data_IF_286421129264
#
_entry.id   IF_286421129264
#
_cell.length_a   1.000
_cell.length_b   1.000
_cell.length_c   1.000
_cell.angle_alpha   90.00
_cell.angle_beta   90.00
_cell.angle_gamma   90.00
#
_symmetry.space_group_name_H-M   'P 1'
#
loop_
_entity.id
_entity.type
_entity.pdbx_description
1 polymer ?
#
# COMPACT_ATOMS: atom_id res chain seq x y z
N UNK A 1 -15.06 -24.14 -4.87
CA UNK A 1 -15.82 -23.52 -6.01
C UNK A 1 -15.46 -24.00 -7.25
N UNK A 2 -15.71 -24.60 -8.16
CA UNK A 2 -15.25 -25.21 -9.21
C UNK A 2 -14.83 -24.02 -10.20
N UNK A 3 -13.35 -23.98 -11.33
CA UNK A 3 -12.52 -22.59 -11.36
C UNK A 3 -13.37 -22.08 -12.30
N UNK A 4 -14.60 -23.17 -13.04
CA UNK A 4 -15.81 -22.24 -14.64
C UNK A 4 -16.48 -21.32 -13.00
N UNK A 5 -17.20 -21.54 -12.41
CA UNK A 5 -18.12 -20.84 -11.58
C UNK A 5 -16.75 -19.59 -11.18
N UNK A 6 -15.68 -19.40 -10.93
CA UNK A 6 -15.08 -18.60 -10.48
C UNK A 6 -14.56 -17.48 -11.81
N UNK A 7 -14.36 -18.03 -12.83
CA UNK A 7 -14.40 -17.50 -14.27
C UNK A 7 -15.70 -16.34 -14.50
N UNK A 8 -16.73 -17.26 -14.37
CA UNK A 8 -17.78 -16.45 -14.98
C UNK A 8 -18.29 -15.48 -13.75
N UNK A 9 -18.27 -15.86 -12.79
CA UNK A 9 -18.25 -14.93 -11.78
C UNK A 9 -17.96 -13.90 -11.87
N UNK A 10 -16.39 -13.85 -12.08
CA UNK A 10 -15.47 -12.64 -12.41
C UNK A 10 -15.59 -11.73 -13.80
N UNK A 11 -15.92 -12.55 -14.61
CA UNK A 11 -16.50 -11.59 -15.89
C UNK A 11 -17.89 -10.89 -15.80
N UNK A 12 -18.54 -11.43 -14.83
CA UNK A 12 -19.92 -10.56 -14.83
C UNK A 12 -19.44 -9.45 -13.48
N UNK A 13 -18.89 -9.74 -12.79
CA UNK A 13 -18.64 -8.81 -11.50
C UNK A 13 -17.75 -7.58 -12.00
N UNK A 14 -16.67 -7.67 -13.57
CA UNK A 14 -15.78 -7.00 -14.06
C UNK A 14 -16.78 -6.07 -15.02
N UNK A 15 -17.86 -6.55 -15.60
CA UNK A 15 -18.99 -5.56 -16.19
C UNK A 15 -19.95 -4.51 -15.17
N UNK A 16 -19.95 -5.13 -13.89
CA UNK A 16 -20.87 -4.44 -12.89
C UNK A 16 -20.06 -3.32 -11.92
N UNK A 17 -18.67 -3.79 -11.62
CA UNK A 17 -17.89 -3.06 -10.90
C UNK A 17 -16.36 -3.22 -11.65
N UNK A 18 -16.35 -2.54 -13.12
CA UNK A 18 -15.05 -2.25 -13.37
C UNK A 18 -13.62 -1.82 -12.09
N UNK A 19 -12.57 -2.21 -12.80
CA UNK A 19 -11.62 -1.67 -11.71
C UNK A 19 -11.39 -0.32 -11.74
N UNK A 20 -11.41 0.39 -10.65
CA UNK A 20 -11.17 2.09 -10.74
C UNK A 20 -10.54 2.49 -9.20
N UNK A 21 -10.09 3.35 -9.06
CA UNK A 21 -9.47 3.99 -7.88
C UNK A 21 -10.15 4.51 -6.77
N UNK A 22 -11.51 4.36 -7.29
CA UNK A 22 -12.83 4.99 -6.25
C UNK A 22 -13.55 3.71 -6.33
N UNK A 23 -14.67 3.28 -5.17
CA UNK A 23 -15.83 3.07 -5.68
C UNK A 23 -16.71 3.28 -4.70
N UNK A 24 -18.00 3.50 -5.06
CA UNK A 24 -19.20 3.79 -4.24
C UNK A 24 -20.33 2.69 -4.15
N UNK A 25 -20.60 1.77 -2.88
CA UNK A 25 -21.50 1.02 -3.05
C UNK A 25 -23.03 1.80 -3.07
N UNK A 26 -23.53 1.21 -4.29
CA UNK A 26 -25.10 1.52 -4.36
C UNK A 26 -25.62 0.90 -4.53
N UNK A 27 -26.62 0.76 -4.71
CA UNK A 27 -28.45 -0.50 -4.89
C UNK A 27 -27.72 -1.26 -6.22
N UNK A 28 -27.06 -0.97 -7.11
CA UNK A 28 -26.74 -1.70 -7.80
C UNK A 28 -25.57 -3.06 -8.01
N UNK A 29 -24.70 -2.26 -6.92
CA UNK A 29 -23.47 -3.31 -6.67
C UNK A 29 -23.54 -4.00 -5.41
N UNK A 30 -24.60 -4.16 -4.83
CA UNK A 30 -24.93 -4.44 -3.08
C UNK A 30 -26.25 -5.79 -3.60
N UNK A 31 -25.23 -7.13 -3.19
CA UNK A 31 -26.19 -8.48 -3.31
C UNK A 31 -26.46 -8.77 -1.62
N UNK A 32 -27.76 -9.30 -1.63
CA UNK A 32 -28.20 -9.35 -0.24
C UNK A 32 -28.92 -10.43 -0.16
N UNK A 33 -28.98 -12.05 1.05
CA UNK A 33 -29.29 -12.73 0.92
C UNK A 33 -29.81 -12.99 2.39
N UNK A 34 -31.37 -13.67 2.31
CA UNK A 34 -31.42 -14.10 4.00
C UNK A 34 -30.12 -15.54 4.74
N UNK A 35 -29.51 -15.05 5.72
CA UNK A 35 -28.83 -16.25 6.32
C UNK A 35 -29.20 -17.50 6.79
N UNK A 36 -28.59 -18.35 7.14
CA UNK A 36 -29.13 -19.79 7.72
C UNK A 36 -30.12 -19.40 8.74
N UNK A 37 -29.72 -18.29 9.92
CA UNK A 37 -30.34 -18.09 11.02
C UNK A 37 -31.98 -17.38 9.95
N UNK A 38 -31.56 -16.49 9.11
CA UNK A 38 -32.71 -15.90 8.73
C UNK A 38 -33.66 -16.62 8.01
N UNK A 39 -33.32 -17.90 7.18
CA UNK A 39 -34.24 -18.90 6.65
C UNK A 39 -34.88 -19.85 8.25
N UNK A 40 -34.17 -19.95 9.16
CA UNK A 40 -34.83 -20.94 10.17
C UNK A 40 -35.62 -19.64 11.05
N UNK A 41 -35.55 -18.12 11.11
CA UNK A 41 -36.91 -17.50 11.38
C UNK A 41 -37.67 -17.28 10.14
N UNK A 42 -37.44 -17.39 9.23
CA UNK A 42 -38.66 -17.09 8.18
C UNK A 42 -39.49 -19.22 8.19
N UNK A 43 -38.79 -19.72 8.59
CA UNK A 43 -39.44 -21.27 9.17
C UNK A 43 -40.76 -21.17 10.07
N UNK A 44 -39.90 -20.51 11.36
CA UNK A 44 -40.70 -20.14 12.30
C UNK A 44 -41.97 -19.20 12.33
N UNK A 45 -41.78 -17.66 11.28
CA UNK A 45 -42.81 -17.34 11.42
C UNK A 45 -44.04 -17.80 10.88
N UNK A 46 -43.86 -18.76 8.94
CA UNK A 46 -44.55 -19.65 8.70
C UNK A 46 -45.23 -20.20 9.91
N UNK A 47 -44.75 -21.04 10.75
CA UNK A 47 -45.26 -22.40 11.48
C UNK A 47 -46.41 -21.40 12.56
N UNK A 48 -45.54 -19.88 12.73
CA UNK A 48 -46.61 -19.25 13.90
C UNK A 48 -47.96 -18.72 13.05
N UNK A 49 -47.95 -18.43 12.10
CA UNK A 49 -48.56 -18.02 10.89
C UNK A 49 -49.80 -19.36 11.01
N UNK A 50 -49.13 -20.35 10.73
CA UNK A 50 -50.19 -21.49 9.92
C UNK A 50 -50.89 -22.22 11.69
N UNK A 51 -50.33 -22.35 12.90
CA UNK A 51 -50.79 -21.90 14.32
C UNK A 51 -51.94 -21.04 14.60
N UNK A 52 -51.49 -19.68 13.90
CA UNK A 52 -53.03 -18.44 14.07
C UNK A 52 -53.81 -18.61 12.97
N UNK A 53 -53.56 -19.37 12.07
CA UNK A 53 -54.39 -19.47 11.15
C UNK A 53 -55.54 -21.08 11.52
N UNK A 54 -54.92 -21.41 11.69
CA UNK A 54 -55.42 -22.87 11.93
C UNK A 54 -56.27 -23.07 13.82
N UNK A 55 -55.61 -22.12 14.27
CA UNK A 55 -56.94 -22.24 15.41
C UNK A 55 -57.38 -20.57 15.83
N UNK A 56 -57.55 -20.31 14.39
CA UNK A 56 -58.38 -19.00 14.49
C UNK A 56 -58.06 -17.91 15.61
N UNK A 57 -56.83 -17.89 16.18
CA UNK A 57 -56.44 -16.75 16.85
C UNK A 57 -55.59 -15.97 16.67
N UNK A 58 -56.26 -14.82 16.73
CA UNK A 58 -55.76 -13.38 16.30
C UNK A 58 -54.97 -12.73 16.33
N UNK A 59 -54.92 -13.15 18.15
CA UNK A 59 -53.37 -12.12 18.83
C UNK A 59 -52.23 -13.26 18.20
N UNK A 60 -52.00 -14.63 17.61
CA UNK A 60 -50.86 -15.43 17.45
C UNK A 60 -50.80 -14.59 15.95
N UNK A 61 -51.53 -14.68 15.05
CA UNK A 61 -51.82 -14.03 13.70
C UNK A 61 -51.37 -12.88 13.71
N UNK A 62 -51.20 -11.67 15.04
CA UNK A 62 -50.66 -10.54 14.87
C UNK A 62 -49.43 -10.42 15.31
N UNK A 63 -48.38 -11.35 16.18
CA UNK A 63 -47.80 -11.90 16.13
C UNK A 63 -46.83 -12.33 15.15
N UNK A 64 -47.18 -13.09 14.02
CA UNK A 64 -47.21 -13.53 12.99
C UNK A 64 -46.59 -12.38 11.99
N UNK A 65 -47.72 -11.82 12.11
CA UNK A 65 -47.66 -9.97 10.91
C UNK A 65 -46.20 -9.28 11.78
N UNK A 66 -46.48 -8.91 12.72
CA UNK A 66 -44.96 -8.72 13.72
C UNK A 66 -43.94 -8.99 13.21
N UNK A 67 -43.93 -10.59 13.42
CA UNK A 67 -42.29 -11.06 13.05
C UNK A 67 -42.28 -11.09 11.27
N UNK A 68 -43.25 -10.92 10.85
CA UNK A 68 -42.64 -10.43 9.02
C UNK A 68 -42.50 -9.15 9.08
N UNK A 69 -43.24 -8.01 9.59
CA UNK A 69 -42.48 -7.17 9.54
C UNK A 69 -41.25 -6.61 9.86
N UNK A 70 -40.82 -7.58 10.97
CA UNK A 70 -39.57 -7.21 11.67
C UNK A 70 -38.40 -7.68 10.36
N UNK A 71 -38.80 -9.07 10.26
CA UNK A 71 -37.92 -9.64 8.74
C UNK A 71 -37.78 -8.84 8.04
N UNK A 72 -38.46 -8.01 7.13
CA UNK A 72 -38.98 -6.93 6.42
C UNK A 72 -38.10 -5.66 6.37
N UNK A 73 -38.11 -5.16 7.83
CA UNK A 73 -37.61 -4.14 8.03
C UNK A 73 -35.68 -4.13 8.22
N UNK A 74 -35.70 -5.98 8.73
CA UNK A 74 -34.15 -6.28 9.06
C UNK A 74 -33.68 -6.38 7.99
N UNK A 75 -33.82 -6.54 6.79
CA UNK A 75 -33.43 -6.30 5.36
C UNK A 75 -33.64 -5.22 4.68
N UNK A 76 -34.34 -4.14 4.94
CA UNK A 76 -33.95 -2.74 4.71
C UNK A 76 -33.03 -2.28 5.23
N UNK A 77 -32.68 -2.37 6.46
CA UNK A 77 -31.80 -2.14 7.20
C UNK A 77 -30.02 -2.57 6.84
N UNK A 78 -30.45 -3.87 7.09
CA UNK A 78 -28.73 -4.25 6.22
C UNK A 78 -28.26 -3.99 5.17
N UNK A 79 -29.43 -3.73 4.03
CA UNK A 79 -29.11 -2.95 3.11
C UNK A 79 -28.47 -1.69 2.92
N UNK A 80 -28.86 -1.27 3.33
CA UNK A 80 -28.73 0.28 4.34
C UNK A 80 -27.75 0.65 4.83
N UNK A 81 -27.05 -0.39 5.87
CA UNK A 81 -25.99 -0.27 6.28
C UNK A 81 -24.69 -0.31 5.67
N UNK A 82 -25.06 -0.58 4.10
CA UNK A 82 -23.95 -1.05 3.32
C UNK A 82 -24.10 0.17 2.56
N UNK A 83 -24.86 0.73 1.94
CA UNK A 83 -25.39 1.35 0.60
C UNK A 83 -24.97 2.94 1.09
N UNK A 84 -24.23 3.11 0.37
CA UNK A 84 -23.52 4.88 0.62
C UNK A 84 -22.22 4.63 1.31
N UNK A 85 -21.41 3.74 1.45
CA UNK A 85 -20.13 3.97 1.67
C UNK A 85 -19.20 3.83 0.39
N UNK A 86 -18.04 4.92 0.35
CA UNK A 86 -17.68 5.36 -0.17
C UNK A 86 -15.86 4.70 0.11
N UNK A 87 -15.13 3.99 -0.96
CA UNK A 87 -13.70 3.20 -1.13
C UNK A 87 -12.89 4.05 -2.00
N UNK A 88 -11.64 4.59 -1.56
CA UNK A 88 -11.12 5.10 -2.24
C UNK A 88 -9.60 4.31 -1.69
N UNK A 89 -9.10 4.25 -2.88
CA UNK A 89 -7.39 3.48 -2.80
C UNK A 89 -6.46 4.18 -2.10
N UNK A 90 -5.77 4.41 -1.56
CA UNK A 90 -4.49 4.80 -1.25
C UNK A 90 -3.07 3.84 -1.41
N UNK A 91 -2.27 4.82 -2.00
CA UNK A 91 -1.29 4.37 -2.90
C UNK A 91 -0.26 3.57 -2.20
N UNK A 92 -0.01 2.79 -2.01
CA UNK A 92 0.56 1.42 -0.98
C UNK A 92 2.46 1.29 -1.50
N UNK A 93 3.04 2.04 -0.53
CA UNK A 93 4.39 1.63 -0.71
C UNK A 93 5.20 0.43 -1.12
N UNK A 94 5.93 0.09 -1.78
CA UNK A 94 6.77 -1.20 -1.91
C UNK A 94 7.07 -1.91 -0.51
N UNK A 95 6.75 -3.16 -0.36
CA UNK A 95 6.44 -3.83 0.72
C UNK A 95 7.32 -5.36 0.44
N UNK A 96 8.13 -6.53 0.93
CA UNK A 96 8.54 -7.30 1.04
C UNK A 96 7.91 -8.66 0.63
N UNK A 97 8.66 -9.30 0.04
CA UNK A 97 7.90 -10.50 -0.88
C UNK A 97 7.66 -11.62 -0.16
N UNK A 98 6.88 -11.89 0.35
CA UNK A 98 6.46 -13.69 1.16
C UNK A 98 5.86 -13.33 2.51
N UNK A 99 5.42 -11.78 2.62
CA UNK A 99 5.16 -11.24 4.14
C UNK A 99 3.74 -11.17 3.73
N UNK A 100 2.80 -10.72 4.52
CA UNK A 100 1.31 -10.42 4.32
C UNK A 100 1.29 -8.94 3.83
N UNK A 101 1.18 -8.62 3.10
CA UNK A 101 0.70 -7.65 2.36
C UNK A 101 -0.07 -6.96 2.63
N UNK A 102 0.04 -5.40 3.10
CA UNK A 102 -1.06 -4.67 4.40
C UNK A 102 -1.35 -3.06 2.70
N UNK A 103 -2.82 -3.29 2.91
CA UNK A 103 -3.44 -2.49 1.77
C UNK A 103 -4.10 -1.60 2.35
N UNK A 104 -3.49 -0.13 2.46
CA UNK A 104 -4.39 0.93 2.64
C UNK A 104 -5.77 1.60 1.73
N UNK A 105 -6.87 1.27 2.68
CA UNK A 105 -7.94 1.61 1.72
C UNK A 105 -8.78 3.11 2.98
N UNK A 106 -9.13 3.42 2.31
CA UNK A 106 -9.79 5.18 2.28
C UNK A 106 -11.31 4.80 2.40
N UNK A 107 -12.02 4.96 3.87
CA UNK A 107 -13.54 4.56 3.96
C UNK A 107 -14.39 5.57 4.48
N UNK A 108 -14.76 6.31 3.42
CA UNK A 108 -15.80 7.35 3.86
C UNK A 108 -17.38 6.70 3.51
N UNK A 109 -18.13 7.19 4.94
CA UNK A 109 -19.56 6.43 4.95
C UNK A 109 -19.57 7.42 6.67
N UNK A 110 -21.63 7.83 6.62
CA UNK A 110 -21.98 8.05 7.74
C UNK A 110 -22.69 6.92 8.19
N UNK A 111 -22.35 6.39 9.81
CA UNK A 111 -23.41 5.28 10.45
C UNK A 111 -23.10 3.63 9.88
N UNK A 112 -22.03 3.45 9.76
CA UNK A 112 -22.33 1.83 9.28
C UNK A 112 -21.59 1.44 10.30
N UNK A 113 -22.17 0.20 10.89
CA UNK A 113 -21.76 -0.79 11.67
C UNK A 113 -21.57 -2.21 11.17
N UNK A 114 -20.46 -2.81 11.96
CA UNK A 114 -20.36 -4.02 11.73
C UNK A 114 -20.27 -4.51 10.27
N UNK A 115 -19.45 -3.82 9.72
CA UNK A 115 -18.59 -3.62 8.52
C UNK A 115 -17.66 -4.84 8.23
N UNK A 116 -17.42 -5.92 7.47
CA UNK A 116 -16.76 -6.93 7.52
C UNK A 116 -15.90 -6.28 6.02
N UNK A 117 -14.41 -6.28 6.26
CA UNK A 117 -13.54 -6.23 4.93
C UNK A 117 -12.42 -7.39 5.11
N UNK A 118 -12.63 -7.60 3.89
CA UNK A 118 -11.38 -8.92 3.44
C UNK A 118 -11.27 -9.16 2.07
N UNK A 119 -9.53 -9.54 1.65
CA UNK A 119 -9.75 -9.84 0.35
C UNK A 119 -9.66 -10.99 0.15
N UNK A 120 -9.73 -11.95 -0.67
CA UNK A 120 -9.69 -12.94 -1.44
C UNK A 120 -8.61 -13.57 -0.68
N UNK A 121 -8.66 -14.99 0.62
CA UNK A 121 -7.62 -15.35 0.85
C UNK A 121 -6.94 -14.59 2.22
N UNK A 122 -7.60 -13.51 2.48
CA UNK A 122 -6.72 -12.78 3.62
C UNK A 122 -7.43 -12.48 4.95
N UNK A 123 -7.59 -12.01 5.88
CA UNK A 123 -7.70 -12.08 7.18
C UNK A 123 -9.03 -10.91 7.11
N UNK A 124 -10.18 -11.30 8.30
CA UNK A 124 -11.76 -10.92 7.83
C UNK A 124 -10.73 -9.06 9.09
N UNK A 125 -11.56 -8.84 8.65
CA UNK A 125 -11.24 -7.37 9.57
C UNK A 125 -12.80 -6.80 9.88
N UNK A 126 -13.20 -6.82 10.92
CA UNK A 126 -14.33 -5.91 11.28
C UNK A 126 -14.38 -4.67 11.81
N UNK A 127 -15.30 -3.64 11.68
CA UNK A 127 -14.96 -2.41 12.09
C UNK A 127 -16.30 -1.41 11.49
N UNK A 128 -16.66 -0.50 12.34
CA UNK A 128 -17.50 0.30 11.98
C UNK A 128 -16.90 1.73 11.55
N UNK A 129 -17.73 2.62 10.40
CA UNK A 129 -17.35 3.13 9.69
C UNK A 129 -18.03 4.29 10.24
N UNK A 130 -18.07 5.84 10.44
CA UNK A 130 -18.72 6.96 11.04
C UNK A 130 -17.46 8.12 10.64
N UNK A 131 -17.76 8.66 9.55
CA UNK A 131 -17.16 9.47 8.69
C UNK A 131 -15.95 8.90 7.74
N UNK A 132 -15.07 9.92 7.95
CA UNK A 132 -13.85 9.38 7.01
C UNK A 132 -12.82 8.80 7.64
N UNK A 133 -11.91 7.50 7.43
CA UNK A 133 -11.13 6.44 7.64
C UNK A 133 -10.43 6.27 7.32
N UNK A 134 -9.11 5.70 7.63
CA UNK A 134 -7.97 4.75 6.83
C UNK A 134 -7.89 3.64 7.50
N UNK A 135 -8.08 2.60 6.28
CA UNK A 135 -8.36 0.88 7.33
C UNK A 135 -7.13 0.35 6.50
N UNK A 136 -6.44 -0.62 7.41
CA UNK A 136 -5.32 -1.41 7.04
C UNK A 136 -5.60 -2.74 7.11
N UNK A 137 -5.53 -3.12 5.34
CA UNK A 137 -6.28 -4.65 5.21
C UNK A 137 -5.30 -5.35 4.58
N UNK A 138 -5.23 -6.22 4.96
CA UNK A 138 -4.24 -7.34 4.80
C UNK A 138 -4.54 -8.57 4.03
N UNK A 139 -3.63 -8.61 2.89
CA UNK A 139 -3.94 -9.74 1.77
C UNK A 139 -2.80 -10.84 2.14
N UNK A 140 -3.04 -11.90 1.17
CA UNK A 140 -2.11 -13.02 1.56
C UNK A 140 -1.36 -12.60 0.93
N UNK A 141 0.37 -13.25 1.38
CA UNK A 141 1.49 -13.15 0.86
C UNK A 141 2.07 -13.55 -0.62
N UNK A 142 2.49 -12.62 -1.52
CA UNK A 142 3.13 -12.77 -2.46
C UNK A 142 4.15 -12.85 -3.01
N UNK A 143 4.56 -13.76 -4.47
CA UNK A 143 6.29 -13.16 -4.87
C UNK A 143 6.37 -12.41 -5.21
N UNK A 144 7.99 -11.74 -5.49
CA UNK A 144 8.19 -10.92 -5.95
C UNK A 144 7.71 -10.30 -7.37
N UNK A 145 7.72 -8.95 -7.70
CA UNK A 145 6.87 -8.73 -8.92
C UNK A 145 5.47 -7.54 -8.22
N UNK A 146 4.90 -7.54 -9.43
CA UNK A 146 3.85 -6.75 -8.96
C UNK A 146 2.66 -7.17 -8.47
N UNK A 147 2.00 -7.28 -7.37
CA UNK A 147 1.16 -7.61 -6.45
C UNK A 147 -0.10 -7.17 -6.79
N UNK A 148 -1.30 -8.02 -6.97
CA UNK A 148 -3.12 -7.25 -7.23
C UNK A 148 -3.47 -8.05 -5.92
N UNK A 149 -3.50 -7.78 -5.14
CA UNK A 149 -4.81 -8.22 -4.25
C UNK A 149 -6.25 -8.76 -4.63
N UNK A 150 -6.63 -8.53 -5.90
CA UNK A 150 -8.11 -8.96 -6.21
C UNK A 150 -8.97 -7.67 -5.65
N UNK A 151 -10.42 -8.34 -5.97
CA UNK A 151 -11.36 -7.45 -5.34
C UNK A 151 -11.30 -7.45 -3.71
N UNK A 152 -12.03 -6.60 -3.26
CA UNK A 152 -12.48 -6.55 -2.11
C UNK A 152 -13.51 -7.14 -1.53
N UNK A 153 -14.11 -7.46 -0.76
CA UNK A 153 -14.97 -8.20 -0.30
C UNK A 153 -15.23 -7.19 1.26
N UNK A 154 -16.86 -6.74 0.63
CA UNK A 154 -16.89 -5.65 1.86
C UNK A 154 -18.35 -6.12 2.22
N UNK A 155 -19.02 -6.84 4.04
CA UNK A 155 -20.14 -7.34 4.07
C UNK A 155 -20.64 -6.98 5.00
N UNK A 156 -22.04 -7.40 5.54
CA UNK A 156 -22.60 -6.64 6.65
C UNK A 156 -23.38 -7.56 7.05
N UNK A 157 -23.96 -7.88 8.43
CA UNK A 157 -25.27 -8.59 8.81
C UNK A 157 -26.06 -7.71 10.02
N UNK A 158 -25.23 -6.72 9.98
CA UNK A 158 -26.49 -5.80 10.91
C UNK A 158 -27.53 -5.52 10.46
N UNK A 159 -28.31 -5.13 11.32
CA UNK A 159 -28.76 -5.36 13.02
C UNK A 159 -28.88 -6.54 13.57
N UNK A 160 -29.98 -7.26 12.63
CA UNK A 160 -30.23 -8.74 13.33
C UNK A 160 -29.57 -10.07 13.15
N UNK A 161 -28.82 -9.75 12.47
CA UNK A 161 -27.62 -11.06 11.17
C UNK A 161 -28.98 -11.97 10.67
N UNK A 162 -29.93 -11.50 10.33
CA UNK A 162 -31.25 -12.66 9.43
C UNK A 162 -30.98 -12.58 8.19
N UNK A 163 -29.99 -11.11 8.11
CA UNK A 163 -29.51 -11.07 6.41
C UNK A 163 -27.94 -10.80 6.21
N UNK A 164 -27.29 -11.05 5.24
CA UNK A 164 -26.24 -10.72 4.55
C UNK A 164 -26.26 -10.05 3.53
N UNK A 165 -25.47 -8.81 3.69
CA UNK A 165 -25.42 -7.73 2.54
C UNK A 165 -23.95 -8.05 2.09
N UNK A 166 -23.25 -7.44 0.80
CA UNK A 166 -22.42 -8.16 0.32
C UNK A 166 -21.95 -7.25 -0.68
N UNK A 167 -20.78 -6.94 -1.29
CA UNK A 167 -20.37 -6.21 -2.53
C UNK A 167 -18.57 -6.36 -2.88
N UNK A 168 -18.52 -6.34 -3.93
CA UNK A 168 -17.26 -6.51 -4.48
C UNK A 168 -16.55 -5.35 -4.85
N UNK A 169 -16.22 -4.23 -4.27
CA UNK A 169 -15.38 -3.48 -5.38
C UNK A 169 -14.01 -3.76 -5.65
N UNK A 170 -13.54 -3.17 -6.58
CA UNK A 170 -12.42 -3.48 -7.44
C UNK A 170 -11.46 -2.12 -7.34
N UNK A 171 -10.82 -2.02 -6.59
CA UNK A 171 -9.95 -0.94 -5.89
C UNK A 171 -8.33 -0.63 -7.13
N UNK A 172 -8.63 -1.82 -8.01
CA UNK A 172 -7.63 -1.45 -8.97
C UNK A 172 -5.93 -1.52 -7.98
N UNK A 173 -5.85 -2.34 -6.65
CA UNK A 173 -4.75 -1.83 -6.08
C UNK A 173 -3.55 -2.63 -6.55
N UNK A 174 -2.42 -2.12 -6.72
CA UNK A 174 -1.45 -2.55 -7.25
C UNK A 174 -0.18 -1.86 -6.00
N UNK A 175 0.69 -3.11 -5.68
CA UNK A 175 1.51 -3.29 -4.68
C UNK A 175 2.55 -3.68 -5.18
N UNK A 176 4.23 -3.17 -5.75
CA UNK A 176 5.69 -3.62 -5.72
C UNK A 176 6.32 -4.45 -4.51
N UNK A 177 6.25 -6.08 -4.92
CA UNK A 177 6.99 -6.81 -3.64
C UNK A 177 8.22 -7.11 -3.96
N UNK A 178 9.18 -6.10 -3.08
CA UNK A 178 10.18 -6.18 -3.44
C UNK A 178 11.07 -7.52 -2.95
N UNK A 179 12.10 -8.15 -3.18
CA UNK A 179 12.51 -9.25 -2.59
C UNK A 179 13.23 -9.11 -1.22
N UNK A 180 12.92 -10.44 0.10
CA UNK A 180 13.81 -10.00 0.83
C UNK A 180 14.78 -10.12 1.59
N UNK A 181 15.01 -8.38 2.50
CA UNK A 181 16.63 -8.24 2.12
C UNK A 181 17.31 -9.15 2.88
N UNK A 182 18.70 -9.34 1.85
CA UNK A 182 19.27 -10.01 2.75
C UNK A 182 21.01 -9.23 3.10
N UNK A 183 21.44 -9.02 4.34
CA UNK A 183 22.53 -8.43 4.81
C UNK A 183 23.76 -8.41 3.89
N UNK A 184 24.09 -7.41 3.27
CA UNK A 184 25.64 -7.52 2.40
C UNK A 184 26.32 -6.51 2.83
N UNK A 185 26.76 -6.57 4.05
CA UNK A 185 28.02 -5.89 4.00
C UNK A 185 29.21 -5.56 3.54
N UNK A 186 29.26 -4.34 2.65
CA UNK A 186 30.60 -4.32 1.91
C UNK A 186 31.43 -4.81 2.60
N UNK A 187 32.22 -6.02 2.18
CA UNK A 187 33.92 -5.98 2.62
C UNK A 187 34.47 -4.73 1.59
N UNK A 188 35.67 -4.30 2.18
CA UNK A 188 36.41 -3.39 1.44
C UNK A 188 36.56 -4.48 -0.18
N UNK A 189 35.69 -4.23 -0.78
CA UNK A 189 35.74 -4.16 -2.19
C UNK A 189 36.58 -3.19 -2.78
N UNK A 190 37.82 -3.06 -3.07
CA UNK A 190 38.88 -2.37 -3.99
C UNK A 190 37.91 -1.78 -4.22
N UNK A 191 38.56 -0.05 -4.35
CA UNK A 191 38.45 0.95 -5.15
C UNK A 191 39.04 0.66 -6.55
N UNK A 192 38.12 0.38 -7.09
CA UNK A 192 38.79 0.50 -8.45
C UNK A 192 38.35 2.31 -8.98
N UNK A 193 39.74 2.74 -8.31
CA UNK A 193 40.07 4.32 -9.31
C UNK A 193 38.87 5.22 -9.51
N UNK A 194 38.56 5.74 -8.14
CA UNK A 194 37.82 7.12 -7.91
C UNK A 194 38.12 6.94 -6.67
N UNK A 195 39.35 8.72 -6.30
CA UNK A 195 39.38 8.99 -5.19
C UNK A 195 38.39 8.83 -3.95
N UNK A 196 39.01 7.65 -3.02
CA UNK A 196 38.81 7.65 -1.69
C UNK A 196 38.71 9.37 -1.11
N UNK A 197 37.27 9.98 -0.72
CA UNK A 197 37.63 11.39 -0.08
C UNK A 197 36.69 10.90 1.52
N UNK A 198 37.69 10.56 2.23
CA UNK A 198 37.34 10.50 4.13
C UNK A 198 35.81 11.24 3.73
N UNK A 199 34.99 10.72 4.52
CA UNK A 199 34.20 11.54 5.57
C UNK A 199 34.48 12.21 6.83
N UNK A 200 35.37 13.51 6.40
CA UNK A 200 35.88 14.23 7.72
C UNK A 200 34.61 15.02 8.14
N UNK A 201 33.18 14.67 8.71
CA UNK A 201 32.34 15.56 9.35
C UNK A 201 33.12 16.92 10.19
N UNK A 202 33.31 18.03 9.64
CA UNK A 202 33.53 19.10 10.67
C UNK A 202 34.21 20.02 9.44
N UNK A 203 33.47 21.39 9.87
CA UNK A 203 34.39 22.77 9.74
C UNK A 203 35.09 22.93 8.42
N UNK A 204 34.31 23.91 7.60
CA UNK A 204 35.34 24.29 6.43
C UNK A 204 36.20 23.92 6.06
N UNK A 205 36.43 22.97 5.01
CA UNK A 205 37.80 22.26 4.55
C UNK A 205 38.22 23.48 3.34
N UNK A 206 39.16 24.17 3.56
CA UNK A 206 39.73 25.19 3.07
C UNK A 206 41.05 24.59 2.27
N UNK A 207 40.32 24.66 1.27
CA UNK A 207 41.19 23.83 -0.20
C UNK A 207 42.50 24.68 -0.33
N UNK A 208 42.77 26.12 -0.24
CA UNK A 208 43.36 26.95 -0.30
C UNK A 208 43.24 28.12 -0.76
N UNK A 209 44.35 29.35 -1.38
CA UNK A 209 44.40 30.33 -1.47
C UNK A 209 44.41 30.68 -3.14
N UNK A 210 43.31 31.29 -3.54
CA UNK A 210 43.38 31.45 -5.08
C UNK A 210 43.59 33.15 -5.21
N UNK A 211 44.88 33.94 -6.17
CA UNK A 211 44.52 35.15 -6.60
C UNK A 211 43.25 35.72 -6.91
N UNK A 212 42.72 36.41 -5.87
CA UNK A 212 41.40 37.46 -6.14
C UNK A 212 41.56 37.98 -7.83
N UNK A 213 40.34 37.30 -8.34
CA UNK A 213 39.76 38.39 -9.67
C UNK A 213 38.41 39.13 -9.43
N UNK A 214 38.49 40.07 -10.44
CA UNK A 214 37.88 41.03 -9.81
C UNK A 214 36.08 40.56 -10.50
N UNK A 215 35.40 39.97 -9.48
CA UNK A 215 34.16 39.49 -9.35
C UNK A 215 33.74 38.52 -8.55
N UNK A 216 35.02 37.91 -7.85
CA UNK A 216 34.92 37.00 -6.93
C UNK A 216 34.07 37.43 -5.41
N UNK A 217 33.20 36.91 -5.00
CA UNK A 217 32.59 37.70 -3.61
C UNK A 217 33.13 38.48 -2.60
N UNK A 218 33.48 39.08 -2.17
CA UNK A 218 34.10 39.78 -0.82
C UNK A 218 33.80 38.98 -0.03
N UNK A 219 32.88 38.12 0.65
CA UNK A 219 33.03 37.44 1.75
C UNK A 219 34.14 36.12 2.16
N UNK A 220 34.78 35.83 0.78
CA UNK A 220 35.68 35.17 0.92
C UNK A 220 37.18 35.70 0.59
N UNK A 221 37.07 36.74 0.80
CA UNK A 221 38.70 37.61 0.42
C UNK A 221 38.84 37.14 1.91
N UNK A 222 40.47 36.61 2.10
CA UNK A 222 41.25 36.04 3.02
C UNK A 222 41.87 37.61 3.77
N UNK A 223 41.31 38.21 4.47
CA UNK A 223 41.55 39.72 5.14
C UNK A 223 42.86 39.82 5.39
N UNK A 224 42.92 38.66 6.29
CA UNK A 224 44.43 38.52 7.07
C UNK A 224 45.39 38.57 6.62
N UNK A 225 45.61 38.32 5.20
CA UNK A 225 46.49 37.64 4.21
C UNK A 225 46.74 39.41 3.19
N UNK A 226 45.53 39.84 3.51
CA UNK A 226 45.70 41.64 2.68
C UNK A 226 46.22 42.66 3.43
N UNK A 227 45.76 42.53 4.76
CA UNK A 227 45.90 43.03 5.86
C UNK A 227 47.96 43.10 6.18
N UNK A 228 48.84 41.88 5.90
CA UNK A 228 50.15 41.43 6.17
C UNK A 228 50.62 41.79 4.40
N UNK A 229 50.23 42.74 3.82
CA UNK A 229 50.91 42.67 2.70
C UNK A 229 51.41 41.84 1.69
N UNK A 230 50.23 40.83 1.72
CA UNK A 230 51.08 39.64 0.97
C UNK A 230 49.72 39.50 -0.68
N UNK A 231 49.25 40.34 -0.64
CA UNK A 231 48.21 40.56 -2.10
C UNK A 231 46.88 40.07 -1.36
N UNK A 232 45.95 40.44 -2.40
CA UNK A 232 44.47 39.91 -2.30
C UNK A 232 44.13 38.73 -2.77
N UNK A 233 43.84 37.95 -1.72
CA UNK A 233 43.60 36.19 -2.16
C UNK A 233 42.17 36.02 -1.85
N UNK A 234 42.03 35.43 -2.45
CA UNK A 234 40.34 34.50 -2.07
C UNK A 234 40.34 33.61 -1.78
N UNK A 235 39.49 32.72 -0.53
CA UNK A 235 39.53 31.46 -0.05
C UNK A 235 38.45 30.67 -0.85
N UNK A 236 39.22 29.52 -1.24
CA UNK A 236 38.49 28.60 -2.11
C UNK A 236 38.39 27.28 -1.56
N UNK A 237 36.83 27.46 -1.55
CA UNK A 237 35.96 25.96 -0.41
C UNK A 237 35.86 25.30 -1.35
N UNK A 238 36.22 24.00 -1.23
CA UNK A 238 35.50 22.82 -1.76
C UNK A 238 34.15 22.95 -1.96
N UNK A 239 33.31 23.08 -3.06
CA UNK A 239 32.20 22.78 -3.82
C UNK A 239 32.01 21.01 -2.60
N UNK A 240 31.17 21.10 -2.01
CA UNK A 240 30.78 19.54 -2.00
C UNK A 240 30.11 18.88 -2.96
N UNK A 241 31.02 18.25 -3.64
CA UNK A 241 30.53 16.74 -4.84
C UNK A 241 29.74 16.12 -4.22
N UNK A 242 29.08 16.32 -3.84
CA UNK A 242 28.11 15.05 -3.18
C UNK A 242 28.35 14.14 -3.61
N UNK A 243 29.26 12.75 -3.24
CA UNK A 243 29.81 11.69 -3.76
C UNK A 243 28.21 10.98 -3.59
N UNK A 244 27.98 10.96 -5.04
CA UNK A 244 26.86 10.21 -5.63
C UNK A 244 27.16 8.72 -6.16
N UNK A 245 26.73 7.55 -5.15
CA UNK A 245 27.15 6.23 -5.38
C UNK A 245 26.05 5.71 -6.10
N UNK A 246 26.73 5.39 -6.73
CA UNK A 246 26.00 4.07 -7.65
C UNK A 246 25.80 2.60 -6.89
N UNK A 247 24.69 1.89 -6.95
CA UNK A 247 24.48 0.93 -6.10
C UNK A 247 24.18 -0.22 -7.79
N UNK A 248 25.04 -0.88 -8.26
CA UNK A 248 24.89 -1.38 -9.39
C UNK A 248 24.72 -3.29 -9.13
N UNK A 249 23.90 -3.64 -10.16
CA UNK A 249 23.44 -5.15 -10.26
C UNK A 249 24.70 -5.47 -10.61
N UNK A 250 25.50 -5.48 -11.41
CA UNK A 250 26.46 -5.73 -11.80
C UNK A 250 27.89 -6.28 -10.78
N UNK A 251 27.92 -5.48 -9.70
CA UNK A 251 28.67 -5.54 -8.65
C UNK A 251 28.46 -6.48 -7.95
N UNK A 252 27.01 -6.82 -7.48
CA UNK A 252 26.59 -8.02 -6.36
C UNK A 252 26.82 -9.37 -6.98
N UNK A 253 27.40 -10.02 -6.11
CA UNK A 253 27.70 -11.41 -6.25
C UNK A 253 27.00 -12.04 -5.71
N UNK A 254 25.94 -13.32 -6.41
CA UNK A 254 25.13 -14.22 -5.75
C UNK A 254 25.22 -15.63 -6.55
N UNK A 255 24.36 -16.36 -6.03
CA UNK A 255 24.25 -17.90 -6.67
C UNK A 255 23.02 -17.17 -8.17
N UNK A 256 22.09 -16.42 -7.65
CA UNK A 256 21.05 -16.77 -9.00
C UNK A 256 20.64 -15.00 -8.49
N UNK A 257 20.19 -14.76 -9.41
CA UNK A 257 19.23 -12.94 -9.77
C UNK A 257 18.66 -12.82 -8.63
N UNK A 258 17.35 -13.38 -7.69
CA UNK A 258 17.22 -13.28 -6.99
C UNK A 258 17.89 -13.21 -5.35
N UNK A 259 19.08 -13.84 -5.31
CA UNK A 259 20.41 -12.98 -4.17
C UNK A 259 20.23 -12.08 -4.56
N UNK A 260 20.74 -11.97 -5.67
CA UNK A 260 21.58 -10.54 -5.58
C UNK A 260 20.63 -9.28 -6.05
N UNK A 261 19.35 -9.41 -6.18
CA UNK A 261 18.17 -8.90 -5.72
C UNK A 261 18.26 -8.37 -4.18
N UNK A 262 18.28 -9.39 -3.62
CA UNK A 262 18.18 -9.67 -2.27
C UNK A 262 19.02 -8.59 -1.73
N UNK A 263 20.49 -8.77 -1.70
CA UNK A 263 21.15 -8.14 -1.45
C UNK A 263 21.53 -6.43 -2.23
N UNK A 264 20.63 -6.34 -2.84
CA UNK A 264 20.72 -4.70 -3.50
C UNK A 264 19.59 -4.10 -2.83
N UNK A 265 18.31 -5.03 -2.24
CA UNK A 265 17.54 -4.14 -1.59
C UNK A 265 17.92 -3.89 -0.34
N UNK A 266 18.93 -4.52 0.32
CA UNK A 266 19.31 -4.36 1.56
C UNK A 266 20.19 -3.29 1.35
N UNK A 267 21.40 -3.06 0.31
CA UNK A 267 22.02 -1.78 0.30
C UNK A 267 21.09 -0.42 -0.14
N UNK A 268 20.13 -0.57 -0.91
CA UNK A 268 19.01 0.64 -0.98
C UNK A 268 18.26 0.79 0.37
N UNK A 269 18.41 0.08 1.22
CA UNK A 269 17.56 -0.17 2.94
C UNK A 269 18.25 0.95 3.39
N UNK A 270 19.56 0.74 3.60
CA UNK A 270 21.03 0.80 3.94
C UNK A 270 21.28 2.59 3.75
N UNK A 271 21.45 2.37 2.33
CA UNK A 271 21.91 3.84 1.69
C UNK A 271 20.79 5.14 2.15
N UNK A 272 18.89 4.82 1.98
CA UNK A 272 18.57 5.42 2.68
C UNK A 272 18.56 5.69 4.10
N UNK A 273 18.76 4.83 4.98
CA UNK A 273 18.89 5.23 6.54
C UNK A 273 20.02 5.95 7.02
N UNK A 274 20.91 5.69 6.37
CA UNK A 274 22.21 6.73 5.92
C UNK A 274 21.99 8.44 5.18
N UNK A 275 20.97 8.29 4.54
CA UNK A 275 20.07 9.84 4.11
C UNK A 275 21.41 9.81 3.02
N UNK A 276 21.82 9.13 2.43
CA UNK A 276 22.83 9.24 1.56
C UNK A 276 22.58 9.35 -0.14
N UNK A 277 23.36 9.88 -0.89
CA UNK A 277 22.93 10.01 -2.42
C UNK A 277 22.93 9.00 -3.25
N UNK A 278 22.31 8.19 -3.96
CA UNK A 278 22.28 7.12 -4.57
C UNK A 278 21.55 7.06 -5.78
N UNK A 279 21.97 6.29 -6.61
CA UNK A 279 21.63 5.72 -7.87
C UNK A 279 21.53 4.70 -8.00
N UNK A 280 20.78 3.93 -8.62
CA UNK A 280 20.68 2.42 -8.69
C UNK A 280 21.03 2.01 -10.44
N UNK A 281 21.43 0.81 -10.73
CA UNK A 281 21.77 1.01 -12.15
C UNK A 281 21.07 -1.11 -11.87
N UNK A 282 20.75 -1.16 -12.71
CA UNK A 282 20.37 -2.70 -12.85
C UNK A 282 20.26 -2.45 -14.80
N UNK A 283 21.36 -2.30 -15.14
CA UNK A 283 21.37 -2.98 -16.67
C UNK A 283 20.65 -2.66 -17.68
N UNK A 284 18.98 -2.60 -17.13
CA UNK A 284 17.70 -2.65 -18.25
C UNK A 284 17.21 -1.61 -17.59
N UNK A 285 17.76 -0.96 -16.81
CA UNK A 285 17.16 0.53 -16.74
C UNK A 285 17.96 1.03 -15.10
N UNK A 286 18.21 2.33 -15.31
CA UNK A 286 19.06 3.35 -14.39
C UNK A 286 18.09 4.07 -14.08
N UNK A 287 18.45 4.53 -12.33
CA UNK A 287 17.86 5.46 -11.61
C UNK A 287 18.87 6.75 -10.82
N UNK A 288 18.57 7.98 -11.71
CA UNK A 288 19.42 9.10 -11.60
C UNK A 288 19.41 8.91 -10.11
N UNK A 289 20.87 9.59 -9.42
CA UNK A 289 21.07 9.91 -8.06
C UNK A 289 20.27 10.42 -7.39
N UNK A 290 19.54 10.25 -6.10
CA UNK A 290 18.84 10.98 -5.45
C UNK A 290 18.58 10.31 -3.45
N UNK A 291 17.89 10.94 -3.15
CA UNK A 291 17.62 10.40 -1.64
C UNK A 291 16.21 10.56 -0.90
N UNK A 292 16.05 10.10 -0.17
CA UNK A 292 14.93 10.16 0.82
C UNK A 292 13.96 8.98 0.05
N UNK A 293 12.69 9.18 1.37
CA UNK A 293 11.58 7.98 0.73
C UNK A 293 11.15 7.96 -0.27
N UNK A 294 10.56 8.90 -1.01
CA UNK A 294 10.38 8.61 -2.43
C UNK A 294 11.20 8.25 -3.50
N UNK A 295 12.70 8.18 -3.24
CA UNK A 295 14.06 7.73 -4.03
C UNK A 295 14.18 5.78 -3.84
N UNK A 296 14.13 5.77 -2.35
CA UNK A 296 13.80 4.80 -2.05
C UNK A 296 12.81 3.92 -2.63
N UNK A 297 11.57 4.46 -2.29
CA UNK A 297 10.50 4.01 -2.95
C UNK A 297 10.30 3.49 -4.27
N UNK A 298 10.75 4.59 -5.44
CA UNK A 298 11.14 4.05 -6.87
C UNK A 298 12.35 3.34 -6.80
N UNK A 299 13.28 2.77 -6.26
CA UNK A 299 14.27 2.00 -6.18
C UNK A 299 13.53 0.96 -5.81
N UNK A 300 12.99 0.34 -4.92
CA UNK A 300 12.63 -0.77 -4.41
C UNK A 300 11.56 -1.57 -5.68
N UNK A 301 10.86 -0.30 -6.06
CA UNK A 301 9.62 -0.58 -6.92
C UNK A 301 10.91 -1.30 -8.39
N UNK A 302 11.50 -0.97 -8.46
CA UNK A 302 12.33 -1.01 -9.75
C UNK A 302 12.88 -2.81 -9.29
N UNK A 303 13.49 -2.82 -8.32
CA UNK A 303 13.79 -3.81 -7.94
C UNK A 303 12.74 -5.19 -7.85
N UNK A 304 11.45 -4.99 -7.42
CA UNK A 304 10.21 -5.45 -7.51
C UNK A 304 9.93 -6.20 -8.98
N UNK A 305 9.96 -5.31 -9.92
CA UNK A 305 9.83 -5.57 -11.58
C UNK A 305 11.04 -6.08 -12.91
N UNK A 306 12.05 -5.89 -11.82
CA UNK A 306 13.24 -6.52 -12.71
C UNK A 306 12.94 -8.09 -13.19
N UNK A 307 12.99 -8.42 -14.93
CA UNK A 307 13.25 -9.82 -14.77
C UNK A 307 11.97 -10.37 -14.70
N UNK A 308 10.68 -9.69 -14.37
CA UNK A 308 9.17 -10.16 -14.55
C UNK A 308 8.29 -9.27 -15.75
N UNK A 309 7.61 -10.04 -16.25
CA UNK A 309 6.29 -9.43 -16.86
C UNK A 309 5.83 -8.46 -15.94
N UNK A 310 5.49 -7.07 -16.61
CA UNK A 310 4.74 -6.24 -16.19
C UNK A 310 3.10 -6.59 -15.36
#
# INVERSE_FOLDING_TARGET
MSPWRKRWLARFLARRQPPASRALLSNANIYILPTPFGYAFLTLVLAVFLLGTNYQNNLVLLLAFFLVSLFTSSMYFTHRNLAGLRLNRINSQPQVAGDEVRLEVQAEGLSHWALEFHFENGPLRRTDIDGLQRLVLLASPGPRGRYRPGRLTVACRYPLGLFRAWSYPDLDQVVHLYPKPEPWPRGHQSAGQGQQTALHQGEDDWQGLKNYQPGDPLRRVAWKQLAQGRGMWSKEFASPQSDSRWLRLADIKGRDLEQRLARLAWQVLDANEKQLLYGLDLGAMDIAPGSGHSHCNRCLAALACLGKPA
#
